data_IF_911208066871
#
_entry.id   IF_911208066871
#
_cell.length_a   1.000
_cell.length_b   1.000
_cell.length_c   1.000
_cell.angle_alpha   90.00
_cell.angle_beta   90.00
_cell.angle_gamma   90.00
#
_symmetry.space_group_name_H-M   'P 1'
#
loop_
_entity.id
_entity.type
_entity.pdbx_description
1 polymer ?
#
# COMPACT_ATOMS: atom_id res chain seq x y z
N UNK A 1 -23.24 -7.69 8.80
CA UNK A 1 -22.73 -6.57 7.31
C UNK A 1 -23.16 -4.95 7.87
N UNK A 2 -21.59 -4.50 7.33
CA UNK A 2 -21.26 -2.94 7.22
C UNK A 2 -20.82 -2.48 6.10
N UNK A 3 -21.49 -1.40 5.47
CA UNK A 3 -20.83 -1.13 4.25
C UNK A 3 -19.96 0.15 4.36
N UNK A 4 -19.22 0.09 4.10
CA UNK A 4 -18.08 1.40 4.12
C UNK A 4 -17.79 2.03 2.91
N UNK A 5 -19.06 3.47 3.21
CA UNK A 5 -18.59 4.09 1.50
C UNK A 5 -17.83 5.63 1.60
N UNK A 6 -17.20 5.94 2.53
CA UNK A 6 -16.36 7.08 2.79
C UNK A 6 -15.16 6.92 3.06
N UNK A 7 -14.08 7.54 2.38
CA UNK A 7 -12.81 7.72 3.26
C UNK A 7 -12.10 9.05 3.91
N UNK A 8 -12.33 9.05 5.19
CA UNK A 8 -11.66 10.43 6.10
C UNK A 8 -10.11 10.48 6.36
N UNK A 9 -9.71 11.51 6.04
CA UNK A 9 -8.12 11.72 6.81
C UNK A 9 -7.92 11.01 7.79
N UNK A 10 -6.37 10.37 8.15
CA UNK A 10 -6.16 9.74 9.45
C UNK A 10 -6.08 11.03 10.62
N UNK A 11 -6.89 10.24 11.60
CA UNK A 11 -7.02 10.84 12.91
C UNK A 11 -6.33 9.92 13.85
N UNK A 12 -5.81 10.86 14.20
CA UNK A 12 -5.27 9.84 15.54
C UNK A 12 -5.92 9.95 17.26
N UNK A 13 -7.07 10.43 16.94
CA UNK A 13 -8.20 10.63 18.12
C UNK A 13 -9.28 10.31 17.50
N UNK A 14 -9.73 9.41 16.58
CA UNK A 14 -10.70 8.88 15.98
C UNK A 14 -10.91 7.96 16.71
N UNK A 15 -12.47 7.22 17.41
CA UNK A 15 -12.94 6.36 18.40
C UNK A 15 -12.94 5.31 17.05
N UNK A 16 -12.44 3.80 16.76
CA UNK A 16 -12.82 3.34 15.68
C UNK A 16 -13.28 1.97 15.91
N UNK A 17 -13.96 1.33 15.57
CA UNK A 17 -14.50 0.25 16.24
C UNK A 17 -13.68 -1.16 16.07
N UNK A 18 -13.18 -0.79 14.83
CA UNK A 18 -11.74 -1.96 14.62
C UNK A 18 -11.04 -1.47 13.70
N UNK A 19 -9.81 -2.34 13.67
CA UNK A 19 -8.37 -1.99 12.46
C UNK A 19 -9.00 -2.95 11.03
N UNK A 20 -8.47 -2.58 10.22
CA UNK A 20 -8.39 -3.54 9.21
C UNK A 20 -6.91 -3.60 8.28
N UNK A 21 -6.29 -4.69 8.79
CA UNK A 21 -4.86 -4.90 8.16
C UNK A 21 -5.16 -5.20 6.43
N UNK A 22 -4.67 -4.07 5.77
CA UNK A 22 -4.60 -4.33 3.63
C UNK A 22 -3.33 -4.22 3.26
N UNK A 23 -2.99 -5.31 2.55
CA UNK A 23 -2.11 -5.33 1.52
C UNK A 23 -2.12 -4.23 0.75
N UNK A 24 -0.89 -3.50 0.38
CA UNK A 24 -1.25 -2.79 -0.99
C UNK A 24 -1.70 -2.70 -2.15
N UNK A 25 -1.68 -3.67 -2.45
CA UNK A 25 -2.98 -4.72 -3.51
C UNK A 25 -4.57 -4.11 -3.33
N UNK A 26 -4.75 -4.63 -1.89
CA UNK A 26 -6.01 -4.80 -1.34
C UNK A 26 -6.32 -3.34 -0.88
N UNK A 27 -5.89 -2.32 -0.89
CA UNK A 27 -5.86 -0.96 -0.51
C UNK A 27 -5.89 0.12 -1.76
N UNK A 28 -5.99 -0.58 -2.97
CA UNK A 28 -6.26 -0.10 -4.55
C UNK A 28 -7.53 -0.27 -4.81
N UNK A 29 -8.36 -1.09 -4.12
CA UNK A 29 -10.00 -1.47 -4.34
C UNK A 29 -10.84 -1.06 -3.78
N UNK A 30 -11.58 -0.60 -4.39
CA UNK A 30 -12.85 0.70 -4.43
C UNK A 30 -13.79 -0.23 -3.88
N UNK A 31 -14.24 -1.38 -4.35
CA UNK A 31 -14.97 -2.61 -4.15
C UNK A 31 -14.60 -4.05 -3.45
N UNK A 32 -14.69 -4.06 -2.66
CA UNK A 32 -14.22 -5.15 -2.17
C UNK A 32 -15.19 -5.68 -0.99
N UNK A 33 -15.14 -7.30 -0.60
CA UNK A 33 -15.73 -7.71 0.50
C UNK A 33 -14.53 -7.99 1.26
N UNK A 34 -14.47 -7.76 3.04
CA UNK A 34 -13.30 -8.04 3.89
C UNK A 34 -14.41 -9.13 5.09
N UNK A 35 -14.03 -10.58 5.37
CA UNK A 35 -14.25 -10.98 6.47
C UNK A 35 -13.09 -10.75 7.91
N UNK A 36 -13.54 -10.16 8.74
CA UNK A 36 -12.59 -9.84 9.55
C UNK A 36 -12.82 -10.98 10.71
N UNK A 37 -11.78 -11.34 11.32
CA UNK A 37 -11.15 -11.98 12.51
C UNK A 37 -12.59 -12.35 13.37
N UNK A 38 -13.29 -11.41 14.00
CA UNK A 38 -14.47 -11.39 14.78
C UNK A 38 -15.64 -11.86 14.11
N UNK A 39 -16.24 -12.19 12.60
CA UNK A 39 -16.91 -12.27 11.81
C UNK A 39 -18.01 -11.05 11.66
N UNK A 40 -17.37 -10.33 11.68
CA UNK A 40 -18.19 -9.22 10.78
C UNK A 40 -17.30 -9.45 9.63
N UNK A 41 -18.76 -8.85 8.70
CA UNK A 41 -18.61 -8.84 6.72
C UNK A 41 -18.81 -7.53 6.51
N UNK A 42 -17.18 -6.75 6.29
CA UNK A 42 -16.94 -5.50 5.53
C UNK A 42 -17.25 -5.32 4.07
N UNK A 43 -18.10 -4.42 3.45
CA UNK A 43 -18.13 -4.53 2.04
C UNK A 43 -17.36 -2.58 1.51
N UNK A 44 -16.34 -2.74 1.32
CA UNK A 44 -15.61 -1.89 0.36
C UNK A 44 -16.72 -0.85 -0.47
N UNK A 45 -17.59 0.53 -0.51
CA UNK A 45 -18.07 0.95 -1.82
C UNK A 45 -18.14 2.41 -1.61
N UNK A 46 -16.31 2.58 -2.13
CA UNK A 46 -15.74 4.18 -2.06
C UNK A 46 -15.86 4.47 -3.72
N UNK A 47 -15.45 5.70 -4.07
CA UNK A 47 -14.80 6.12 -5.21
C UNK A 47 -14.25 5.75 -6.22
N UNK A 48 -14.17 5.62 -7.18
CA UNK A 48 -13.53 4.77 -7.87
C UNK A 48 -11.96 5.40 -7.94
N UNK A 49 -10.89 4.84 -8.09
CA UNK A 49 -9.40 5.30 -8.27
C UNK A 49 -9.28 5.78 -6.57
N UNK A 50 -10.39 5.44 -5.73
CA UNK A 50 -9.76 5.78 -4.03
C UNK A 50 -8.60 4.84 -3.93
N UNK A 51 -7.08 5.01 -3.49
CA UNK A 51 -6.11 4.25 -2.81
C UNK A 51 -5.99 4.80 -1.48
N UNK A 52 -6.41 3.61 -0.74
CA UNK A 52 -6.03 3.63 0.58
C UNK A 52 -4.84 3.61 1.16
N UNK A 53 -4.32 4.77 2.09
CA UNK A 53 -2.89 4.38 2.91
C UNK A 53 -2.72 4.11 4.45
N UNK A 54 -2.07 3.97 4.63
CA UNK A 54 -2.09 3.62 6.68
C UNK A 54 -2.28 5.04 7.22
N UNK A 55 -3.29 4.05 8.54
CA UNK A 55 -4.21 5.05 9.31
C UNK A 55 -5.13 5.55 8.66
N UNK A 56 -5.01 5.57 6.81
CA UNK A 56 -6.62 5.98 6.62
C UNK A 56 -8.60 5.41 7.54
N UNK A 57 -9.34 6.21 7.72
CA UNK A 57 -10.47 5.94 8.12
C UNK A 57 -11.60 5.74 7.12
N UNK A 58 -12.18 4.68 7.60
CA UNK A 58 -13.17 4.42 6.71
C UNK A 58 -14.59 4.36 7.57
N UNK A 59 -15.69 4.68 6.92
CA UNK A 59 -17.00 5.06 7.70
C UNK A 59 -18.15 5.03 6.70
N UNK A 60 -19.29 3.97 7.48
CA UNK A 60 -20.59 3.77 7.11
C UNK A 60 -20.97 5.26 6.69
N UNK A 61 -22.50 4.91 5.97
CA UNK A 61 -22.86 6.20 5.44
C UNK A 61 -23.11 7.51 6.58
N UNK A 62 -23.67 6.93 7.88
CA UNK A 62 -23.88 7.10 8.83
C UNK A 62 -22.98 8.15 9.15
N UNK A 63 -21.32 7.73 9.48
CA UNK A 63 -20.58 8.35 10.24
C UNK A 63 -20.54 7.41 11.48
N UNK A 64 -21.25 6.45 11.71
CA UNK A 64 -21.21 6.05 13.49
C UNK A 64 -20.40 4.63 13.16
N UNK A 65 -20.14 4.09 12.48
CA UNK A 65 -19.20 3.02 12.25
C UNK A 65 -17.64 3.45 11.28
N UNK A 66 -16.72 3.39 12.68
CA UNK A 66 -15.55 3.78 11.60
C UNK A 66 -14.45 2.67 11.94
N UNK A 67 -13.69 2.65 10.63
CA UNK A 67 -12.75 1.30 10.50
C UNK A 67 -11.54 2.23 9.97
N UNK A 68 -10.30 1.76 11.19
CA UNK A 68 -8.77 2.42 10.46
C UNK A 68 -8.03 0.89 9.60
N UNK A 69 -7.63 1.67 8.71
CA UNK A 69 -6.43 1.21 7.73
C UNK A 69 -5.43 1.42 8.65
N UNK A 70 -4.76 -0.50 8.54
CA UNK A 70 -3.51 -0.79 9.01
C UNK A 70 -2.87 -0.67 7.77
N UNK A 71 -1.14 -0.54 7.09
CA UNK A 71 -0.63 -1.00 6.25
C UNK A 71 -0.32 -2.48 6.59
N UNK A 72 -0.56 -3.74 5.99
CA UNK A 72 -0.22 -4.87 6.55
C UNK A 72 0.97 -5.40 5.86
N UNK A 73 1.56 -5.72 6.86
CA UNK A 73 2.91 -6.14 6.68
C UNK A 73 3.10 -7.33 5.94
N UNK A 74 3.74 -7.14 4.78
CA UNK A 74 3.76 -8.48 3.17
C UNK A 74 4.75 -8.66 3.10
N UNK A 75 5.58 -9.86 2.08
CA UNK A 75 6.83 -9.98 1.80
C UNK A 75 7.55 -8.71 0.62
N UNK A 76 8.35 -8.49 1.02
CA UNK A 76 9.11 -7.21 0.13
C UNK A 76 10.28 -7.54 -0.26
N UNK A 77 11.00 -6.70 -0.98
CA UNK A 77 12.39 -6.64 -1.36
C UNK A 77 12.38 -4.61 -1.22
N UNK A 78 13.67 -4.91 0.04
CA UNK A 78 14.07 -3.28 0.48
C UNK A 78 15.55 -3.48 0.00
N UNK A 79 15.25 -2.56 -1.32
CA UNK A 79 16.71 -2.55 -2.34
C UNK A 79 17.98 -0.46 -1.30
N UNK A 80 18.78 -1.08 -1.05
CA UNK A 80 19.47 -0.06 -0.46
C UNK A 80 20.71 0.29 -1.54
N UNK A 81 21.49 1.11 -2.12
CA UNK A 81 22.50 1.37 -3.30
C UNK A 81 23.70 2.04 -2.37
N UNK A 82 24.97 2.24 -2.85
CA UNK A 82 26.25 2.91 -2.05
C UNK A 82 25.82 4.08 -1.90
N UNK A 83 25.43 4.76 -3.14
CA UNK A 83 24.75 5.92 -3.18
C UNK A 83 23.53 6.84 -3.54
N UNK A 84 23.27 7.72 -3.37
CA UNK A 84 21.96 8.16 -3.55
C UNK A 84 21.83 8.01 -5.10
N UNK A 85 22.72 8.40 -6.18
CA UNK A 85 22.78 7.97 -7.90
C UNK A 85 22.06 6.69 -7.98
N UNK A 86 22.61 5.60 -7.26
CA UNK A 86 22.02 4.01 -7.83
C UNK A 86 21.07 4.32 -7.36
N UNK A 87 20.47 4.34 -6.34
CA UNK A 87 18.79 4.39 -6.10
C UNK A 87 17.87 4.88 -7.27
N UNK A 88 18.27 6.25 -7.54
CA UNK A 88 17.77 7.04 -8.75
C UNK A 88 17.63 6.21 -9.93
N UNK A 89 18.71 5.64 -10.12
CA UNK A 89 19.11 4.78 -11.26
C UNK A 89 18.05 3.45 -11.43
N UNK A 90 17.96 2.78 -10.17
CA UNK A 90 16.96 1.55 -10.23
C UNK A 90 15.30 2.46 -10.04
N UNK A 91 15.33 2.96 -9.27
CA UNK A 91 13.80 3.94 -9.48
C UNK A 91 13.21 4.46 -11.18
N UNK A 92 14.77 4.84 -11.71
CA UNK A 92 14.10 4.84 -13.22
C UNK A 92 13.90 3.72 -13.93
N UNK A 93 14.86 2.72 -13.92
CA UNK A 93 14.60 0.99 -14.52
C UNK A 93 13.37 0.34 -14.27
N UNK A 94 12.76 0.40 -12.63
CA UNK A 94 11.50 0.15 -12.21
C UNK A 94 10.15 0.80 -12.70
N UNK A 95 10.49 1.61 -12.80
CA UNK A 95 9.53 2.90 -13.54
C UNK A 95 9.29 3.01 -14.88
N UNK A 96 10.14 2.80 -15.93
CA UNK A 96 10.11 2.04 -17.33
C UNK A 96 9.40 0.55 -16.99
N UNK A 97 9.16 -0.27 -15.94
CA UNK A 97 8.18 -1.56 -16.28
C UNK A 97 7.14 -1.57 -15.92
N UNK A 98 6.77 -0.24 -15.20
CA UNK A 98 5.31 0.48 -14.18
C UNK A 98 5.22 -0.57 -12.82
N UNK A 99 6.50 -0.45 -11.87
CA UNK A 99 6.61 -1.63 -10.74
C UNK A 99 5.95 -0.83 -9.80
N UNK A 100 5.21 -1.09 -9.09
CA UNK A 100 4.61 -0.01 -8.06
C UNK A 100 5.91 0.12 -6.96
N UNK A 101 6.50 1.08 -6.27
CA UNK A 101 7.57 1.05 -5.77
C UNK A 101 6.90 1.67 -4.96
N UNK A 102 7.76 1.72 -3.49
CA UNK A 102 7.85 3.04 -2.41
C UNK A 102 9.29 3.46 -2.73
N UNK A 103 9.36 5.38 -2.02
CA UNK A 103 10.49 5.45 -2.56
C UNK A 103 10.70 6.38 -1.21
N UNK A 104 11.62 6.02 -0.52
CA UNK A 104 12.26 6.72 0.47
C UNK A 104 13.78 7.60 0.30
N UNK A 105 13.93 8.39 1.31
CA UNK A 105 15.62 8.58 0.85
C UNK A 105 16.91 8.06 0.67
N UNK A 106 16.87 7.20 1.25
CA UNK A 106 17.76 5.62 1.56
C UNK A 106 17.46 4.74 1.37
N UNK A 107 16.39 3.69 0.92
CA UNK A 107 15.76 2.98 0.25
C UNK A 107 14.57 2.60 -0.89
N UNK A 108 14.36 1.86 -1.59
CA UNK A 108 13.55 1.32 -2.18
C UNK A 108 12.63 0.66 -2.04
N UNK A 109 11.27 0.01 -1.75
CA UNK A 109 10.67 -1.20 -1.64
C UNK A 109 9.64 -1.56 -2.47
N UNK A 110 9.52 -2.67 -2.98
CA UNK A 110 8.65 -3.27 -3.84
C UNK A 110 7.90 -4.60 -3.47
N UNK A 111 7.08 -5.17 -3.95
CA UNK A 111 6.75 -6.52 -3.78
C UNK A 111 7.63 -7.29 -3.94
N UNK A 112 7.69 -8.97 -3.02
CA UNK A 112 8.87 -9.51 -3.74
C UNK A 112 8.22 -10.45 -4.84
N UNK A 113 9.31 -10.04 -5.86
CA UNK A 113 9.75 -10.51 -7.31
C UNK A 113 10.99 -11.08 -7.71
N UNK A 114 11.05 -12.41 -7.34
CA UNK A 114 12.63 -13.13 -8.03
C UNK A 114 12.96 -12.18 -9.39
N UNK A 115 12.40 -12.13 -10.67
CA UNK A 115 12.83 -11.42 -11.87
C UNK A 115 13.50 -10.32 -11.85
N UNK A 116 12.95 -9.50 -10.83
CA UNK A 116 13.18 -8.29 -10.40
C UNK A 116 14.29 -7.87 -9.27
N UNK A 117 14.10 -9.26 -8.63
CA UNK A 117 15.68 -9.27 -7.57
C UNK A 117 16.46 -9.56 -8.36
N UNK A 118 16.41 -10.51 -9.17
CA UNK A 118 17.85 -10.93 -10.18
C UNK A 118 18.30 -9.12 -11.46
N UNK A 119 17.29 -8.79 -11.67
CA UNK A 119 17.84 -7.25 -12.74
C UNK A 119 18.09 -6.39 -11.81
N UNK A 120 17.89 -5.50 -10.61
CA UNK A 120 18.72 -5.39 -9.58
C UNK A 120 19.71 -5.91 -9.18
N UNK A 121 20.17 -7.03 -8.58
CA UNK A 121 21.61 -7.81 -8.39
C UNK A 121 22.60 -7.27 -9.49
N UNK A 122 21.91 -6.93 -10.89
CA UNK A 122 23.11 -7.32 -11.86
C UNK A 122 23.00 -5.47 -12.01
N UNK A 123 22.31 -4.62 -11.09
CA UNK A 123 22.66 -3.29 -11.24
C UNK A 123 23.40 -2.91 -10.32
N UNK A 124 23.91 -3.79 -9.68
CA UNK A 124 25.07 -3.31 -8.20
C UNK A 124 23.99 -3.54 -6.96
N UNK A 125 22.82 -3.31 -6.60
CA UNK A 125 22.19 -2.94 -5.60
C UNK A 125 22.28 -3.76 -4.50
N UNK A 126 22.30 -3.67 -3.61
CA UNK A 126 21.91 -4.63 -2.06
C UNK A 126 20.34 -4.93 -1.98
N UNK A 127 19.77 -5.98 -1.75
CA UNK A 127 18.90 -5.78 -1.46
C UNK A 127 18.52 -6.86 -0.34
N UNK A 128 17.60 -6.73 0.57
CA UNK A 128 17.05 -7.64 1.93
C UNK A 128 15.97 -7.97 1.20
N UNK A 129 15.33 -9.65 1.05
CA UNK A 129 13.64 -9.91 1.84
C UNK A 129 13.51 -9.71 3.27
N UNK A 130 12.29 -8.97 3.09
CA UNK A 130 11.92 -9.00 4.26
C UNK A 130 10.41 -8.56 4.30
N UNK A 131 9.49 -8.93 6.40
CA UNK A 131 8.03 -8.67 5.98
C UNK A 131 8.04 -7.57 6.52
N UNK A 132 7.28 -6.58 5.47
CA UNK A 132 7.35 -5.12 6.35
C UNK A 132 6.18 -4.13 5.12
N UNK A 133 5.62 -3.45 6.16
CA UNK A 133 4.39 -2.29 5.70
C UNK A 133 5.09 -1.76 3.87
N UNK A 134 4.35 -2.02 2.92
CA UNK A 134 4.40 -1.43 1.68
C UNK A 134 3.67 -0.79 1.33
N UNK A 135 3.95 0.84 0.96
CA UNK A 135 3.02 2.02 0.54
C UNK A 135 3.95 2.39 -0.39
N UNK A 136 3.26 2.31 -2.00
CA UNK A 136 3.76 2.07 -2.64
C UNK A 136 3.63 3.80 -3.38
N UNK A 137 3.99 4.43 -4.29
CA UNK A 137 4.13 5.60 -4.37
C UNK A 137 2.90 5.45 -5.67
N UNK A 138 1.89 6.69 -5.79
CA UNK A 138 0.90 6.61 -6.48
C UNK A 138 1.48 7.01 -7.95
N UNK A 139 1.29 6.48 -9.26
CA UNK A 139 1.32 6.56 -10.38
C UNK A 139 0.81 8.24 -10.53
N UNK A 140 2.12 8.81 -11.85
CA UNK A 140 1.96 10.18 -12.17
C UNK A 140 0.26 10.90 -12.51
N UNK A 141 -0.09 9.35 -13.40
CA UNK A 141 -1.75 9.41 -13.89
C UNK A 141 -2.71 8.56 -13.02
N UNK A 142 -3.09 9.07 -11.73
CA UNK A 142 -3.78 8.84 -10.62
C UNK A 142 -5.35 8.30 -10.74
N UNK A 143 -5.70 8.82 -12.03
CA UNK A 143 -6.90 8.20 -12.39
C UNK A 143 -6.88 7.49 -13.66
N UNK A 144 -6.77 6.29 -13.74
CA UNK A 144 -7.37 5.10 -14.76
C UNK A 144 -9.07 5.47 -14.94
N UNK A 145 -9.00 5.79 -16.15
CA UNK A 145 -10.60 6.10 -16.45
C UNK A 145 -11.52 4.69 -16.41
#
# INVERSE_FOLDING_TARGET
MVILTQRLAADQNAVVCLTLPLTAVQRTRSRYRFDTENGEILHLRLSRGTVLRDRDLLANETGEFIVRIIAKPEPILRITGKTSLDLLRAAYHLGNRHIPIEITPTNLKLSLDPVLKAMLEQLGMEIIEEISPFQPEIGAYGHGH
#
